data_IF_605523056530
#
_entry.id   IF_605523056530
#
_cell.length_a   1.000
_cell.length_b   1.000
_cell.length_c   1.000
_cell.angle_alpha   90.00
_cell.angle_beta   90.00
_cell.angle_gamma   90.00
#
_symmetry.space_group_name_H-M   'P 1'
#
loop_
_entity.id
_entity.type
_entity.pdbx_description
1 polymer ?
#
# COMPACT_ATOMS: atom_id res chain seq x y z
N UNK A 1 7.33 7.84 -12.95
CA UNK A 1 6.87 8.64 -11.70
C UNK A 1 7.01 7.29 -10.28
N UNK A 2 6.17 5.94 -11.52
CA UNK A 2 6.22 5.02 -10.51
C UNK A 2 4.55 4.90 -9.58
N UNK A 3 3.75 5.51 -9.66
CA UNK A 3 2.49 5.52 -9.90
C UNK A 3 1.80 6.11 -10.46
N UNK A 4 0.37 5.93 -10.60
CA UNK A 4 -0.76 7.15 -10.83
C UNK A 4 -2.02 7.24 -10.15
N UNK A 5 -2.78 7.75 -10.58
CA UNK A 5 -4.16 8.09 -9.78
C UNK A 5 -5.31 8.15 -10.81
N UNK A 6 -6.46 7.01 -10.67
CA UNK A 6 -7.58 6.93 -11.04
C UNK A 6 -8.77 7.58 -10.46
N UNK A 7 -9.23 9.03 -10.79
CA UNK A 7 -9.92 9.68 -10.04
C UNK A 7 -11.94 8.65 -9.96
N UNK A 8 -12.03 8.85 -8.94
CA UNK A 8 -13.35 8.67 -8.93
C UNK A 8 -14.24 6.89 -9.15
N UNK A 9 -12.81 6.12 -9.02
CA UNK A 9 -13.11 4.49 -9.16
C UNK A 9 -14.17 4.21 -8.55
N UNK A 10 -14.69 4.62 -7.42
CA UNK A 10 -15.84 3.96 -6.39
C UNK A 10 -16.75 5.29 -6.71
N UNK A 11 -17.73 4.71 -7.12
CA UNK A 11 -18.74 5.15 -6.71
C UNK A 11 -19.86 5.58 -6.06
N UNK A 12 -20.77 6.54 -5.87
CA UNK A 12 -21.46 6.16 -4.59
C UNK A 12 -22.20 5.20 -4.21
N UNK A 13 -22.70 4.73 -4.83
CA UNK A 13 -23.43 3.40 -3.90
C UNK A 13 -22.44 2.52 -3.54
N UNK A 14 -21.27 2.31 -4.47
CA UNK A 14 -20.35 1.09 -3.73
C UNK A 14 -19.18 1.70 -2.62
N UNK A 15 -18.73 2.99 -2.47
CA UNK A 15 -18.19 3.98 -1.86
C UNK A 15 -18.90 4.39 -0.56
N UNK A 16 -20.28 4.52 -0.50
CA UNK A 16 -20.73 4.23 0.68
C UNK A 16 -21.19 2.88 1.63
N UNK A 17 -21.50 1.60 0.67
CA UNK A 17 -21.02 0.28 1.39
C UNK A 17 -19.64 0.05 1.79
N UNK A 18 -18.69 0.06 1.15
CA UNK A 18 -17.46 0.32 1.38
C UNK A 18 -17.20 1.01 3.31
N UNK A 19 -17.38 2.30 2.63
CA UNK A 19 -17.64 2.95 4.33
C UNK A 19 -18.32 2.03 5.18
N UNK A 20 -19.69 1.88 4.81
CA UNK A 20 -20.23 1.63 6.08
C UNK A 20 -19.70 0.05 6.60
N UNK A 21 -19.25 -0.93 5.57
CA UNK A 21 -18.77 -2.64 5.97
C UNK A 21 -16.74 -1.79 6.71
N UNK A 22 -16.33 -1.13 6.34
CA UNK A 22 -15.19 -0.78 7.10
C UNK A 22 -15.46 -0.08 8.38
N UNK A 23 -16.49 0.39 8.68
CA UNK A 23 -17.14 0.87 10.41
C UNK A 23 -17.23 0.05 10.72
N UNK A 24 -18.38 -1.25 10.23
CA UNK A 24 -18.64 -2.38 11.20
C UNK A 24 -17.71 -3.05 11.49
N UNK A 25 -16.36 -3.16 10.89
CA UNK A 25 -15.19 -4.39 11.06
C UNK A 25 -14.84 -3.30 12.15
N UNK A 26 -14.09 -2.58 11.66
CA UNK A 26 -13.72 -1.97 13.20
C UNK A 26 -14.29 -1.44 14.17
N UNK A 27 -15.26 -1.85 14.59
CA UNK A 27 -16.32 -1.72 15.41
C UNK A 27 -16.08 -3.15 16.17
N UNK A 28 -16.46 -4.23 15.50
CA UNK A 28 -16.23 -5.43 15.78
C UNK A 28 -14.49 -6.21 15.80
N UNK A 29 -13.80 -5.89 15.15
CA UNK A 29 -13.03 -6.61 14.93
C UNK A 29 -11.42 -5.77 15.90
N UNK A 30 -11.06 -6.48 17.49
CA UNK A 30 -10.31 -5.89 18.26
C UNK A 30 -9.28 -5.52 17.19
N UNK A 31 -8.57 -4.22 17.78
CA UNK A 31 -7.14 -3.99 17.45
C UNK A 31 -6.28 -5.35 17.57
N UNK A 32 -5.27 -5.15 16.68
CA UNK A 32 -4.25 -6.39 16.91
C UNK A 32 -3.16 -5.56 17.08
N UNK A 33 -2.74 -5.98 18.86
CA UNK A 33 -1.49 -5.00 18.42
C UNK A 33 0.05 -5.50 17.81
N UNK A 34 -0.33 -6.20 16.76
CA UNK A 34 0.97 -6.13 15.95
C UNK A 34 1.04 -5.28 15.18
N UNK A 35 -0.05 -4.65 14.84
CA UNK A 35 -0.07 -3.41 13.92
C UNK A 35 0.23 -1.94 15.12
N UNK A 36 0.63 -1.81 16.02
CA UNK A 36 1.31 -0.73 16.68
C UNK A 36 2.59 0.13 16.29
N UNK A 37 2.38 1.44 15.69
CA UNK A 37 3.07 1.78 15.57
C UNK A 37 3.29 3.64 16.56
N UNK A 38 4.47 3.73 16.40
CA UNK A 38 5.05 4.83 17.62
C UNK A 38 3.86 4.80 18.43
N UNK A 39 3.32 3.18 19.77
CA UNK A 39 2.96 3.90 20.49
C UNK A 39 1.28 3.78 20.25
N UNK A 40 1.17 4.13 18.76
CA UNK A 40 -0.29 4.39 18.42
C UNK A 40 -1.00 2.72 18.02
N UNK A 41 -2.25 2.45 18.52
CA UNK A 41 -2.78 1.20 17.47
C UNK A 41 -3.15 1.43 16.21
N UNK A 42 -3.19 1.06 15.73
CA UNK A 42 -3.63 1.22 14.17
C UNK A 42 -5.08 0.07 13.87
N UNK A 43 -5.86 0.07 13.60
CA UNK A 43 -6.76 -1.26 12.88
C UNK A 43 -6.50 -1.38 11.61
N UNK A 44 -5.87 -2.95 11.48
CA UNK A 44 -5.26 -3.39 10.29
C UNK A 44 -6.93 -4.47 9.79
N UNK A 45 -7.68 -4.67 9.30
CA UNK A 45 -8.46 -5.41 9.38
C UNK A 45 -8.05 -6.06 7.68
N UNK A 46 -7.25 -7.57 7.76
CA UNK A 46 -6.61 -8.48 7.06
C UNK A 46 -7.82 -9.64 6.81
N UNK A 47 -8.93 -9.76 6.04
CA UNK A 47 -9.75 -10.79 5.53
C UNK A 47 -9.24 -12.34 6.00
N UNK A 48 -9.25 -12.90 7.27
CA UNK A 48 -8.62 -14.46 7.10
C UNK A 48 -7.34 -14.27 6.95
N UNK A 49 -6.27 -13.62 7.84
CA UNK A 49 -5.07 -13.23 7.51
C UNK A 49 -4.46 -14.62 8.36
N UNK A 50 -4.81 -15.26 9.19
CA UNK A 50 -4.50 -16.17 9.97
C UNK A 50 -4.51 -17.71 8.86
N UNK A 51 -4.89 -17.70 8.08
CA UNK A 51 -5.63 -18.66 7.09
C UNK A 51 -3.85 -18.34 5.78
N UNK A 52 -3.60 -17.31 6.13
CA UNK A 52 -2.26 -16.86 4.99
C UNK A 52 -1.04 -17.90 5.30
N UNK A 53 -0.48 -18.83 6.07
CA UNK A 53 0.33 -19.76 5.91
C UNK A 53 -0.47 -20.84 5.02
N UNK A 54 -1.75 -21.00 4.95
CA UNK A 54 -1.95 -21.98 3.64
C UNK A 54 -2.74 -21.78 2.53
N UNK A 55 -1.47 -21.86 2.26
CA UNK A 55 -1.67 -21.31 -0.10
C UNK A 55 -3.10 -21.70 -0.21
N UNK A 56 -3.79 -22.72 -0.34
CA UNK A 56 -5.05 -22.66 -0.50
C UNK A 56 -5.95 -22.19 -0.11
N UNK A 57 -6.02 -21.79 1.14
CA UNK A 57 -7.09 -20.53 2.06
C UNK A 57 -6.81 -19.06 1.17
N UNK A 58 -5.50 -18.85 0.49
CA UNK A 58 -5.34 -17.56 0.31
C UNK A 58 -6.67 -16.71 -0.52
N UNK A 59 -7.06 -17.94 -1.79
CA UNK A 59 -8.10 -17.40 -2.45
C UNK A 59 -9.54 -17.52 -1.66
N UNK A 60 -9.88 -17.50 -0.78
CA UNK A 60 -10.98 -17.20 0.05
C UNK A 60 -11.10 -15.75 0.43
N UNK A 61 -9.68 -15.33 0.93
CA UNK A 61 -9.77 -13.58 0.98
C UNK A 61 -10.72 -12.52 0.03
N UNK A 62 -10.70 -12.99 -1.12
CA UNK A 62 -11.61 -12.11 -2.07
C UNK A 62 -12.78 -12.59 -2.57
N UNK A 63 -13.10 -13.58 -1.13
CA UNK A 63 -14.42 -14.41 -1.28
C UNK A 63 -15.95 -13.66 -0.75
N UNK A 64 -15.36 -12.03 0.26
CA UNK A 64 -16.40 -11.62 0.56
C UNK A 64 -17.10 -10.49 -0.51
N UNK A 65 -17.97 -10.76 -0.74
CA UNK A 65 -19.52 -10.09 -1.75
C UNK A 65 -18.55 -8.52 -2.07
N UNK A 66 -18.08 -7.49 -1.34
CA UNK A 66 -17.87 -6.40 -1.53
C UNK A 66 -16.69 -6.17 -1.87
N UNK A 67 -15.53 -6.81 -1.05
CA UNK A 67 -14.26 -7.29 -1.79
C UNK A 67 -14.29 -7.33 -3.04
N UNK A 68 -15.02 -8.71 -3.66
CA UNK A 68 -15.25 -8.97 -5.12
C UNK A 68 -15.79 -7.87 -6.15
N UNK A 69 -17.01 -6.77 -5.49
CA UNK A 69 -16.99 -5.65 -5.92
C UNK A 69 -16.07 -4.69 -5.95
N UNK A 70 -15.43 -4.32 -5.48
CA UNK A 70 -14.14 -3.39 -5.28
C UNK A 70 -13.09 -3.63 -6.58
N UNK A 71 -12.52 -5.17 -6.46
CA UNK A 71 -11.65 -5.70 -7.02
C UNK A 71 -11.77 -5.99 -8.67
N UNK A 72 -13.10 -5.94 -9.10
CA UNK A 72 -14.04 -5.91 -10.54
C UNK A 72 -14.55 -4.42 -10.91
N UNK A 73 -14.44 -3.73 -10.09
CA UNK A 73 -14.26 -2.36 -10.78
C UNK A 73 -13.45 -2.52 -12.07
N UNK A 74 -14.66 -2.09 -13.24
CA UNK A 74 -13.90 -1.91 -14.25
C UNK A 74 -13.15 -0.83 -15.65
N UNK A 75 -13.07 0.22 -14.19
CA UNK A 75 -12.06 1.46 -14.40
C UNK A 75 -10.94 1.37 -14.08
N UNK A 76 -10.67 0.25 -12.98
CA UNK A 76 -9.71 -0.27 -12.41
C UNK A 76 -9.20 -1.19 -13.43
N UNK A 77 -9.91 -1.94 -13.77
CA UNK A 77 -8.93 -3.15 -15.06
C UNK A 77 -8.66 -2.51 -16.30
N UNK A 78 -9.71 -1.29 -16.74
CA UNK A 78 -9.07 -0.36 -17.84
C UNK A 78 -8.13 0.33 -17.83
N UNK A 79 -7.39 1.01 -16.45
CA UNK A 79 -6.55 1.92 -15.80
C UNK A 79 -5.46 0.40 -15.87
N UNK A 80 -5.14 -0.74 -15.02
CA UNK A 80 -3.98 -1.63 -15.76
C UNK A 80 -3.79 -1.95 -16.78
N UNK A 81 -4.84 -1.85 -17.71
CA UNK A 81 -5.29 -2.35 -19.16
C UNK A 81 -4.33 -0.56 -20.19
N UNK A 82 -4.56 0.07 -19.37
CA UNK A 82 -3.70 1.51 -20.41
C UNK A 82 -2.32 1.46 -19.76
N UNK A 83 -2.16 1.35 -18.46
CA UNK A 83 -0.28 0.92 -18.42
C UNK A 83 0.24 -0.59 -18.52
N UNK A 84 -0.32 -1.16 -19.77
CA UNK A 84 0.18 -2.42 -20.08
C UNK A 84 0.41 -3.40 -18.50
N UNK A 85 -0.92 -3.55 -17.77
CA UNK A 85 -0.77 -4.71 -16.84
C UNK A 85 -2.01 -5.19 -16.99
N UNK A 86 -1.84 -6.22 -18.27
CA UNK A 86 -2.78 -6.96 -18.70
C UNK A 86 -3.12 -8.24 -18.25
N UNK A 87 -1.80 -8.65 -17.10
CA UNK A 87 -2.31 -9.76 -16.58
C UNK A 87 -1.85 -9.56 -14.52
N UNK A 88 -2.53 -9.19 -14.37
CA UNK A 88 -2.14 -8.81 -12.70
C UNK A 88 -3.08 -9.85 -11.86
N UNK A 89 -2.44 -10.09 -10.97
CA UNK A 89 -3.46 -11.21 -10.06
C UNK A 89 -3.27 -11.03 -8.71
N UNK A 90 -4.43 -10.86 -8.09
CA UNK A 90 -4.03 -10.57 -6.45
C UNK A 90 -3.15 -11.45 -5.69
N UNK A 91 -2.50 -10.64 -5.46
CA UNK A 91 -1.33 -11.74 -4.62
C UNK A 91 -1.91 -12.28 -3.15
N UNK A 92 -1.62 -13.25 -2.75
CA UNK A 92 -1.76 -14.58 -1.44
C UNK A 92 -1.74 -13.25 -0.60
N UNK A 93 -2.76 -13.06 0.13
CA UNK A 93 -2.91 -12.04 1.35
C UNK A 93 -2.51 -10.83 1.35
N UNK A 94 -2.82 -10.22 0.09
CA UNK A 94 -2.09 -8.73 0.00
C UNK A 94 -3.64 -7.89 0.01
N UNK A 95 -4.51 -8.06 0.55
CA UNK A 95 -5.62 -7.08 1.06
C UNK A 95 -5.52 -6.77 2.59
N UNK A 96 -5.43 -5.22 2.71
CA UNK A 96 -6.01 -5.22 4.08
C UNK A 96 -6.87 -3.89 4.27
N UNK A 97 -7.83 -3.59 4.87
CA UNK A 97 -8.51 -2.70 5.43
C UNK A 97 -7.98 -1.94 6.05
N UNK A 98 -7.62 -0.76 6.24
CA UNK A 98 -6.44 0.05 7.01
C UNK A 98 -7.11 1.07 7.82
N UNK A 99 -7.32 1.51 8.95
CA UNK A 99 -7.37 2.89 8.95
C UNK A 99 -6.27 3.62 9.77
N UNK A 100 -6.07 4.97 9.15
CA UNK A 100 -5.74 6.16 10.27
C UNK A 100 -6.41 6.58 11.60
N UNK A 101 -6.10 6.64 12.67
CA UNK A 101 -6.88 6.92 13.86
C UNK A 101 -6.54 8.32 13.89
N UNK A 102 -7.21 9.22 14.46
CA UNK A 102 -7.24 10.54 14.70
C UNK A 102 -6.29 10.58 15.79
N UNK A 103 -5.38 11.34 15.39
CA UNK A 103 -4.38 11.95 16.29
C UNK A 103 -3.27 10.83 15.91
N UNK A 104 -3.28 10.31 14.62
CA UNK A 104 -2.33 8.72 14.08
C UNK A 104 -0.88 9.15 13.94
N UNK A 105 0.01 8.68 14.09
CA UNK A 105 1.26 8.65 13.60
C UNK A 105 1.57 8.72 12.08
N UNK A 106 2.76 8.95 11.65
CA UNK A 106 3.40 8.82 10.62
C UNK A 106 3.89 7.60 10.21
N UNK A 107 3.49 7.61 8.93
CA UNK A 107 4.02 6.46 8.04
C UNK A 107 5.91 6.25 7.71
N UNK A 108 6.48 5.58 8.33
CA UNK A 108 8.41 5.82 7.70
C UNK A 108 8.14 5.30 6.35
N UNK A 109 9.25 5.82 5.90
CA UNK A 109 9.90 5.64 4.32
C UNK A 109 9.91 4.21 4.25
N UNK A 110 9.46 3.19 3.30
CA UNK A 110 9.43 1.82 2.94
C UNK A 110 9.03 1.84 1.39
N UNK A 111 9.29 0.46 0.93
CA UNK A 111 8.66 -0.14 -0.12
C UNK A 111 8.29 -1.34 -0.01
N UNK A 112 6.75 -1.51 -0.41
CA UNK A 112 5.88 -2.77 -0.06
C UNK A 112 6.21 -4.12 -0.30
N UNK A 113 7.32 -3.78 -1.36
CA UNK A 113 7.94 -4.94 -1.96
C UNK A 113 9.47 -4.88 -2.40
N UNK A 114 10.58 -6.00 -1.55
CA UNK A 114 11.49 -5.98 -1.89
C UNK A 114 12.31 -5.04 -1.47
N UNK A 115 13.51 -5.12 -0.52
CA UNK A 115 14.78 -4.58 -0.78
C UNK A 115 15.26 -3.93 -2.15
N UNK A 116 16.21 -2.56 -2.06
CA UNK A 116 16.78 -2.58 -3.26
C UNK A 116 17.94 -3.64 -3.94
N UNK A 117 18.83 -4.28 -2.65
CA UNK A 117 18.90 -5.55 -2.76
C UNK A 117 18.68 -6.77 -3.43
N UNK A 118 17.55 -6.82 -3.48
CA UNK A 118 16.80 -8.34 -4.47
C UNK A 118 16.68 -8.03 -5.82
N UNK A 119 17.04 -9.25 -6.09
CA UNK A 119 17.65 -9.18 -7.95
C UNK A 119 16.51 -8.61 -8.95
N UNK A 120 15.22 -8.79 -7.71
CA UNK A 120 13.24 -8.50 -8.59
C UNK A 120 13.69 -6.91 -8.77
N UNK A 121 14.25 -6.32 -7.68
CA UNK A 121 14.08 -4.43 -7.52
C UNK A 121 14.73 -4.24 -8.49
N UNK A 122 15.75 -4.56 -9.49
CA UNK A 122 16.36 -4.66 -10.63
C UNK A 122 15.49 -4.72 -12.23
N UNK A 123 14.38 -5.08 -12.40
CA UNK A 123 13.74 -5.57 -13.24
C UNK A 123 13.11 -4.16 -13.71
N UNK A 124 13.31 -4.15 -15.19
CA UNK A 124 12.63 -2.52 -15.61
C UNK A 124 11.42 -2.72 -16.04
N UNK A 125 10.67 -3.82 -15.29
CA UNK A 125 9.09 -3.80 -15.32
C UNK A 125 8.41 -3.87 -13.86
N UNK A 126 7.24 -3.69 -13.21
CA UNK A 126 6.86 -3.85 -11.94
C UNK A 126 6.78 -5.58 -11.79
N UNK A 127 7.23 -5.89 -10.65
CA UNK A 127 6.92 -7.75 -11.04
C UNK A 127 5.88 -7.75 -9.48
N UNK A 128 5.30 -6.61 -8.76
CA UNK A 128 4.22 -6.27 -7.85
C UNK A 128 4.18 -4.95 -7.65
N UNK A 129 2.18 -4.66 -7.80
CA UNK A 129 2.20 -3.37 -7.49
C UNK A 129 1.16 -3.31 -6.35
N UNK A 130 0.61 -2.43 -5.68
CA UNK A 130 -0.11 -2.28 -5.15
C UNK A 130 -1.21 -1.39 -5.42
N UNK A 131 -2.58 -1.08 -5.52
CA UNK A 131 -3.94 -0.55 -5.51
C UNK A 131 -4.41 -0.03 -4.09
N UNK A 132 -4.57 1.13 -4.06
CA UNK A 132 -4.76 2.01 -2.66
C UNK A 132 -6.23 2.60 -3.06
N UNK A 133 -7.49 1.83 -2.44
CA UNK A 133 -8.41 2.96 -2.66
C UNK A 133 -9.35 3.26 -1.80
N UNK A 134 -8.98 4.83 -1.83
CA UNK A 134 -9.47 5.66 -0.58
C UNK A 134 -10.86 5.94 -0.27
N UNK A 135 -11.55 6.17 1.13
CA UNK A 135 -12.79 5.82 1.27
C UNK A 135 -12.55 7.22 2.47
N UNK A 136 -11.79 7.72 2.10
CA UNK A 136 -12.03 8.87 2.45
C UNK A 136 -10.95 10.14 2.05
N UNK A 137 -11.18 11.72 2.28
CA UNK A 137 -10.27 12.89 1.68
C UNK A 137 -9.43 12.21 2.73
N UNK A 138 -8.10 12.97 1.67
CA UNK A 138 -6.75 12.98 2.18
C UNK A 138 -5.89 14.46 1.61
N UNK A 139 -5.12 14.79 2.91
CA UNK A 139 -4.28 15.92 2.32
C UNK A 139 -3.49 15.58 3.92
N UNK A 140 -2.14 17.01 3.86
CA UNK A 140 -1.33 17.10 4.33
C UNK A 140 -2.02 16.59 5.90
N UNK A 141 -2.70 17.45 6.16
CA UNK A 141 -2.96 17.50 7.52
C UNK A 141 -3.41 16.05 8.23
N UNK A 142 -4.38 15.40 7.50
CA UNK A 142 -5.00 14.23 8.05
C UNK A 142 -3.80 12.85 7.04
N UNK A 143 -3.00 12.83 7.11
CA UNK A 143 -2.02 12.36 6.46
C UNK A 143 -2.13 11.41 5.53
N UNK A 144 -2.31 12.49 4.15
CA UNK A 144 -2.18 11.86 3.16
C UNK A 144 -0.98 11.17 2.64
N UNK A 145 -0.58 10.45 1.92
CA UNK A 145 0.58 9.74 0.96
C UNK A 145 1.53 10.80 0.66
N UNK A 146 2.52 10.38 0.42
CA UNK A 146 3.71 11.26 0.42
C UNK A 146 4.78 10.07 -0.72
N UNK A 147 5.70 10.56 -1.49
CA UNK A 147 6.20 9.17 -2.59
C UNK A 147 7.14 10.24 -3.32
N UNK A 148 8.28 9.73 -3.00
CA UNK A 148 9.64 9.61 -4.16
C UNK A 148 9.63 9.71 -5.86
N UNK A 149 9.08 10.46 -6.33
CA UNK A 149 8.78 9.80 -7.70
C UNK A 149 10.29 9.48 -8.71
N UNK A 150 10.00 7.75 -9.06
CA UNK A 150 10.72 7.32 -9.81
C UNK A 150 11.66 6.44 -9.19
N UNK A 151 11.63 6.23 -7.56
CA UNK A 151 12.52 5.11 -6.72
C UNK A 151 12.02 3.81 -6.98
N UNK A 152 11.32 3.91 -7.58
CA UNK A 152 11.17 2.05 -8.29
C UNK A 152 12.03 1.70 -9.04
N UNK A 153 12.67 2.36 -10.03
CA UNK A 153 13.56 2.32 -10.93
C UNK A 153 15.19 3.07 -10.39
N UNK A 154 14.82 3.99 -9.60
CA UNK A 154 16.74 4.44 -9.33
C UNK A 154 16.50 4.22 -7.80
N UNK A 155 17.71 3.70 -7.79
CA UNK A 155 17.96 3.54 -6.00
C UNK A 155 18.90 5.15 -5.80
N UNK A 156 18.71 5.93 -4.51
CA UNK A 156 19.31 6.78 -3.61
C UNK A 156 19.46 6.27 -2.16
N UNK A 157 20.27 7.30 -1.58
CA UNK A 157 20.73 6.91 -0.50
C UNK A 157 19.62 6.78 0.60
N UNK A 158 18.58 6.62 0.28
CA UNK A 158 17.13 6.36 1.74
C UNK A 158 17.20 5.09 1.34
N UNK A 159 17.22 3.97 0.43
CA UNK A 159 17.42 2.26 0.27
C UNK A 159 18.27 1.97 1.06
N UNK A 160 19.77 2.76 1.59
CA UNK A 160 21.18 1.97 2.35
C UNK A 160 20.48 2.55 3.70
N UNK A 161 19.58 3.46 4.30
CA UNK A 161 19.30 3.27 5.56
C UNK A 161 17.90 2.63 5.93
N UNK A 162 16.94 2.26 4.81
CA UNK A 162 15.77 1.83 5.15
C UNK A 162 15.80 0.22 4.95
N UNK A 163 15.54 -0.16 7.39
CA UNK A 163 15.30 -1.77 6.94
C UNK A 163 14.14 -2.26 6.28
N UNK A 164 13.65 -3.43 6.24
CA UNK A 164 12.86 -4.38 6.01
C UNK A 164 11.39 -3.67 6.21
N UNK A 165 10.60 -3.33 5.01
CA UNK A 165 9.03 -2.83 5.93
C UNK A 165 8.53 -3.94 6.42
N UNK A 166 7.43 -3.02 7.62
CA UNK A 166 6.77 -3.71 8.23
C UNK A 166 7.05 -4.91 9.52
N UNK A 167 9.07 -4.87 9.57
CA UNK A 167 9.33 -5.82 10.39
C UNK A 167 9.01 -5.28 12.26
N UNK A 168 8.93 -5.99 13.20
CA UNK A 168 8.97 -5.29 14.16
C UNK A 168 10.07 -4.14 14.74
N UNK A 169 11.13 -4.34 14.15
CA UNK A 169 12.53 -3.46 14.25
C UNK A 169 11.76 -2.12 13.53
N UNK A 170 11.27 -1.76 12.98
CA UNK A 170 11.43 -0.50 12.16
C UNK A 170 9.78 0.15 12.83
N UNK A 171 8.92 -0.86 13.18
CA UNK A 171 7.61 -0.54 13.67
C UNK A 171 7.82 0.00 15.47
N UNK A 172 8.99 -0.29 16.09
CA UNK A 172 8.98 0.10 17.34
C UNK A 172 10.26 1.52 17.04
N UNK A 173 10.30 1.78 16.56
CA UNK A 173 11.01 3.11 16.00
C UNK A 173 10.07 4.78 16.26
N UNK A 174 10.27 4.89 17.73
CA UNK A 174 9.71 5.94 18.32
C UNK A 174 10.28 7.58 18.15
N UNK A 175 11.61 7.43 17.81
CA UNK A 175 12.02 8.68 17.34
C UNK A 175 11.78 8.96 16.06
N UNK A 176 10.89 10.24 16.43
CA UNK A 176 10.60 11.03 14.80
C UNK A 176 11.68 11.98 14.33
N UNK A 177 12.79 12.57 14.20
CA UNK A 177 13.93 13.14 14.32
C UNK A 177 14.64 11.10 13.44
N UNK A 178 14.78 9.70 13.52
CA UNK A 178 14.90 9.36 12.91
C UNK A 178 15.14 9.35 11.39
N UNK A 179 16.18 9.12 10.39
CA UNK A 179 15.99 9.17 9.03
C UNK A 179 14.63 8.53 8.43
N UNK A 180 13.93 7.44 8.96
CA UNK A 180 13.14 7.04 7.91
C UNK A 180 11.34 7.65 8.21
N UNK A 181 12.04 8.72 9.05
CA UNK A 181 10.47 9.58 9.10
C UNK A 181 11.45 11.72 8.39
N UNK A 182 12.09 11.07 8.28
CA UNK A 182 12.89 12.48 7.61
C UNK A 182 11.90 13.19 6.43
N UNK A 183 11.59 14.47 6.21
CA UNK A 183 11.53 15.09 4.86
C UNK A 183 12.70 14.36 3.86
N UNK A 184 12.48 14.66 2.58
CA UNK A 184 13.13 13.87 0.89
C UNK A 184 12.56 15.01 0.48
N UNK A 185 14.11 16.02 -0.01
CA UNK A 185 13.97 17.07 -0.96
C UNK A 185 12.79 16.62 -2.08
N UNK A 186 12.99 15.59 -2.42
CA UNK A 186 12.49 15.48 -4.05
C UNK A 186 11.20 14.71 -3.63
N UNK A 187 10.14 14.37 -2.74
CA UNK A 187 9.33 13.75 -2.06
C UNK A 187 7.93 15.04 -2.36
N UNK A 188 7.00 14.43 -3.07
CA UNK A 188 5.76 14.65 -3.13
C UNK A 188 4.70 14.59 -2.51
N UNK A 189 3.52 15.61 -2.16
CA UNK A 189 2.42 14.75 -1.45
C UNK A 189 1.59 14.60 -2.30
N UNK A 190 0.61 13.57 -1.98
CA UNK A 190 -0.47 12.29 -3.21
C UNK A 190 -1.57 12.61 -2.28
N UNK A 191 -2.43 13.79 -2.01
CA UNK A 191 -3.63 14.26 -1.93
C UNK A 191 -4.64 13.50 -2.69
N UNK A 192 -5.33 12.59 -2.28
CA UNK A 192 -6.48 11.82 -2.51
C UNK A 192 -7.65 12.52 -1.87
N UNK A 193 -9.14 11.85 -3.23
CA UNK A 193 -10.38 12.47 -2.55
C UNK A 193 -10.96 10.93 -2.45
N UNK A 194 -12.04 10.93 -1.66
CA UNK A 194 -12.59 9.65 -1.33
C UNK A 194 -13.13 8.91 -2.55
N UNK A 195 -13.07 8.08 -3.62
CA UNK A 195 -13.33 7.34 -4.15
C UNK A 195 -12.01 6.96 -5.06
N UNK A 196 -11.29 7.74 -4.76
CA UNK A 196 -9.87 7.56 -5.89
C UNK A 196 -8.94 6.56 -5.59
N UNK A 197 -8.30 5.57 -6.59
CA UNK A 197 -7.92 4.87 -6.60
C UNK A 197 -5.79 4.88 -7.19
N UNK A 198 -5.12 4.79 -6.27
CA UNK A 198 -3.79 5.07 -6.49
C UNK A 198 -3.53 3.76 -7.17
N UNK A 199 -3.10 3.56 -8.40
CA UNK A 199 -2.08 2.69 -8.95
C UNK A 199 -0.45 2.36 -8.59
N UNK A 200 0.39 1.69 -8.33
CA UNK A 200 1.50 1.88 -8.10
C UNK A 200 2.71 0.86 -8.02
N UNK A 201 3.75 0.94 -8.76
CA UNK A 201 4.96 -0.56 -8.10
C UNK A 201 5.55 -0.38 -6.86
N UNK A 202 5.55 -1.94 -6.55
CA UNK A 202 5.46 -2.02 -4.87
C UNK A 202 6.49 -1.68 -4.58
N UNK A 203 7.65 -1.53 -5.85
CA UNK A 203 9.09 -1.23 -4.69
C UNK A 203 9.27 0.74 -4.89
N UNK A 204 7.98 1.46 -5.41
CA UNK A 204 8.16 3.22 -4.63
C UNK A 204 8.54 3.55 -3.60
N UNK A 205 9.23 4.48 -3.21
CA UNK A 205 9.12 4.35 -1.78
C UNK A 205 8.33 5.58 -1.66
N UNK A 206 7.68 5.64 -0.44
CA UNK A 206 6.22 6.22 0.02
C UNK A 206 6.32 5.84 1.45
N UNK A 207 5.59 7.03 1.86
CA UNK A 207 5.59 6.97 3.56
C UNK A 207 4.00 7.44 3.81
N UNK A 208 3.44 8.13 4.50
CA UNK A 208 2.48 8.80 4.90
C UNK A 208 2.67 9.98 5.68
N UNK A 209 1.74 11.30 5.70
CA UNK A 209 2.11 12.41 7.04
C UNK A 209 1.36 11.49 8.20
N UNK A 210 1.83 12.10 9.25
CA UNK A 210 1.16 12.35 10.73
C UNK A 210 -0.79 12.64 10.17
N UNK A 211 -1.42 12.66 11.44
CA UNK A 211 -2.59 12.47 10.81
C UNK A 211 -2.94 13.71 12.54
N UNK A 212 -3.15 14.55 11.83
CA UNK A 212 -3.25 15.69 13.23
C UNK A 212 -4.62 16.22 13.55
N UNK A 213 -5.89 15.31 12.60
CA UNK A 213 -6.83 15.82 12.60
C UNK A 213 -8.00 14.97 13.59
N UNK A 214 -8.72 14.94 14.46
CA UNK A 214 -9.88 14.07 15.03
C UNK A 214 -10.54 12.96 14.12
N UNK A 215 -10.61 12.94 12.98
CA UNK A 215 -10.80 11.98 11.95
C UNK A 215 -10.04 11.39 11.68
N UNK A 216 -10.85 9.86 11.76
CA UNK A 216 -10.44 8.89 11.25
C UNK A 216 -10.22 8.95 9.44
N UNK A 217 -9.69 8.31 8.93
CA UNK A 217 -8.83 8.18 7.43
C UNK A 217 -8.77 6.41 7.21
N UNK A 218 -9.42 6.13 6.28
CA UNK A 218 -10.02 5.01 5.90
C UNK A 218 -9.37 4.34 4.33
N UNK A 219 -8.61 3.36 4.25
CA UNK A 219 -8.67 2.84 2.87
C UNK A 219 -8.75 1.44 2.68
N UNK A 220 -8.71 0.57 1.85
CA UNK A 220 -8.60 -0.57 1.71
C UNK A 220 -7.19 -0.74 0.41
N UNK A 221 -5.98 -1.58 1.17
CA UNK A 221 -4.71 -1.70 0.05
C UNK A 221 -4.93 -2.53 -0.29
N UNK A 222 -5.27 -3.48 -1.52
CA UNK A 222 -4.17 -4.81 -2.26
C UNK A 222 -3.25 -4.66 -3.22
N UNK A 223 -2.40 -5.85 -2.74
CA UNK A 223 -0.93 -6.21 -3.19
C UNK A 223 -1.81 -6.98 -4.81
N UNK A 224 -0.97 -6.98 -6.13
CA UNK A 224 -1.54 -8.20 -7.15
C UNK A 224 0.38 -8.13 -7.67
N UNK A 225 0.35 -9.19 -7.87
CA UNK A 225 1.56 -10.11 -8.47
C UNK A 225 1.26 -9.64 -9.93
N UNK A 226 2.44 -9.02 -11.10
CA UNK A 226 2.20 -8.99 -12.06
C UNK A 226 2.75 -9.67 -13.12
N UNK A 227 2.00 -10.38 -14.00
CA UNK A 227 2.49 -11.55 -15.45
C UNK A 227 2.37 -11.01 -16.66
N UNK A 228 2.20 -9.84 -16.98
CA UNK A 228 2.03 -9.36 -18.29
C UNK A 228 3.19 -9.27 -18.99
N UNK A 229 4.35 -9.35 -17.89
CA UNK A 229 5.97 -9.37 -18.34
C UNK A 229 6.83 -10.43 -17.90
N UNK A 230 7.60 -10.82 -18.64
CA UNK A 230 8.94 -12.34 -17.97
C UNK A 230 8.88 -11.57 -16.77
N UNK A 231 8.59 -12.91 -15.48
CA UNK A 231 9.13 -12.78 -14.70
C UNK A 231 10.94 -13.37 -14.47
N UNK A 232 11.13 -12.82 -13.43
CA UNK A 232 12.99 -13.22 -13.48
C UNK A 232 12.51 -14.25 -12.55
N UNK A 233 13.53 -15.15 -12.92
CA UNK A 233 13.54 -16.46 -12.18
C UNK A 233 14.13 -15.79 -10.63
N UNK A 234 13.51 -16.95 -9.73
CA UNK A 234 13.72 -16.56 -8.20
C UNK A 234 15.59 -16.91 -7.79
N UNK A 235 16.20 -17.66 -9.31
CA UNK A 235 17.80 -17.75 -9.18
C UNK A 235 18.32 -16.24 -9.68
N UNK A 236 17.89 -15.52 -10.05
CA UNK A 236 18.71 -14.80 -11.38
C UNK A 236 19.10 -13.53 -10.24
N UNK A 237 20.61 -13.33 -10.56
CA UNK A 237 21.03 -12.18 -10.04
C UNK A 237 21.33 -11.47 -10.60
N UNK A 238 20.48 -11.03 -11.24
CA UNK A 238 20.52 -9.48 -11.67
C UNK A 238 21.44 -8.39 -11.27
N UNK A 239 22.48 -7.58 -11.98
CA UNK A 239 22.95 -6.07 -11.77
C UNK A 239 21.54 -5.57 -10.74
N UNK A 240 21.52 -4.58 -9.83
CA UNK A 240 20.80 -4.10 -8.96
C UNK A 240 21.08 -2.32 -9.72
N UNK A 241 20.80 -1.39 -10.44
CA UNK A 241 20.80 -0.82 -11.11
C UNK A 241 21.66 0.49 -10.24
N UNK A 242 22.83 0.73 -10.96
CA UNK A 242 23.09 2.17 -10.16
C UNK A 242 22.75 3.14 -10.61
N UNK A 243 22.99 4.06 -9.84
CA UNK A 243 22.32 5.44 -10.15
C UNK A 243 23.41 6.67 -10.90
#
# INVERSE_FOLDING_TARGET
DGFTIVPGVLGDPLLSELQSWSQDVFERVPVDPRYRYQGSDIHVYTPDRWQLMDREATHQHFSDPIVQKLLDQPEQKQACIDLGLEDVRSAGGGLILLSKPAFGPPLYWHQDFMNWNHPEAAAPWPTKIFLSYYMSDTTRENGCLRVIPGTHRRRIDLHDVLPNAHTPEIQAIDDLDHPIFADHPDSIDVPLNSGDLIIADARLLHAAWPNQTDQRRTLVLAWHDVFSFPQPPSWWEGEVPDV
#
